data_IF_260306365433
#
_entry.id   IF_260306365433
#
_cell.length_a   1.000
_cell.length_b   1.000
_cell.length_c   1.000
_cell.angle_alpha   90.00
_cell.angle_beta   90.00
_cell.angle_gamma   90.00
#
_symmetry.space_group_name_H-M   'P 1'
#
loop_
_entity.id
_entity.type
_entity.pdbx_description
1 polymer ?
#
# COMPACT_ATOMS: atom_id res chain seq x y z
N UNK A 1 -22.59 -16.86 0.16
CA UNK A 1 -21.52 -15.92 -1.20
C UNK A 1 -20.21 -16.43 -1.07
N UNK A 2 -19.62 -16.94 -2.41
CA UNK A 2 -18.63 -17.44 -2.47
C UNK A 2 -17.16 -17.54 -2.01
N UNK A 3 -17.05 -18.68 -1.14
CA UNK A 3 -15.08 -19.17 -0.59
C UNK A 3 -14.70 -18.35 -1.87
N UNK A 4 -13.87 -17.41 -1.76
CA UNK A 4 -12.38 -16.34 -2.27
C UNK A 4 -11.57 -17.24 -2.33
N UNK A 5 -11.18 -18.00 -3.43
CA UNK A 5 -10.25 -18.91 -3.98
C UNK A 5 -8.81 -18.36 -4.23
N UNK A 6 -8.36 -17.61 -3.54
CA UNK A 6 -6.86 -17.51 -3.45
C UNK A 6 -7.21 -15.89 -3.47
N UNK A 7 -6.93 -15.32 -1.98
CA UNK A 7 -6.84 -13.82 -1.51
C UNK A 7 -5.01 -13.74 -1.80
N UNK A 8 -4.66 -13.81 -2.93
CA UNK A 8 -3.67 -13.95 -3.62
C UNK A 8 -2.84 -12.28 -3.23
N UNK A 9 -3.67 -11.10 -2.66
CA UNK A 9 -3.87 -10.11 -3.33
C UNK A 9 -4.32 -9.41 -2.20
N UNK A 10 -3.49 -8.76 -0.95
CA UNK A 10 -4.15 -7.53 0.36
C UNK A 10 -3.78 -6.32 -0.11
N UNK A 11 -4.87 -5.49 0.78
CA UNK A 11 -4.52 -3.90 0.48
C UNK A 11 -3.96 -3.57 1.87
N UNK A 12 -2.73 -3.02 1.29
CA UNK A 12 -1.87 -1.98 1.92
C UNK A 12 -1.92 -0.27 1.89
N UNK A 13 -1.95 0.33 2.77
CA UNK A 13 -1.39 1.39 3.59
C UNK A 13 0.04 2.05 3.14
N UNK A 14 -0.12 2.84 2.18
CA UNK A 14 1.18 3.45 1.74
C UNK A 14 1.32 5.07 3.24
N UNK A 15 2.11 4.60 4.02
CA UNK A 15 2.68 5.98 5.11
C UNK A 15 3.52 6.64 4.37
N UNK A 16 3.31 7.81 4.69
CA UNK A 16 4.46 8.78 4.13
C UNK A 16 5.51 8.89 5.19
N UNK A 17 6.57 8.59 4.81
CA UNK A 17 7.45 8.61 6.04
C UNK A 17 8.22 10.31 6.96
N UNK A 18 7.78 10.98 6.19
CA UNK A 18 7.68 12.26 6.71
C UNK A 18 6.87 13.14 7.80
N UNK A 19 5.58 12.73 7.04
CA UNK A 19 4.17 13.47 8.25
C UNK A 19 3.34 12.15 9.13
N UNK A 20 3.82 10.67 8.36
CA UNK A 20 3.39 9.60 9.22
C UNK A 20 1.62 9.27 8.53
N UNK A 21 1.33 10.07 7.41
CA UNK A 21 -0.04 10.26 7.43
C UNK A 21 -0.41 8.99 6.13
N UNK A 22 -1.64 8.00 6.29
CA UNK A 22 -1.62 6.95 5.51
C UNK A 22 -2.24 7.82 4.22
N UNK A 23 -1.69 7.60 3.12
CA UNK A 23 -2.04 8.54 2.14
C UNK A 23 -2.88 7.45 1.18
N UNK A 24 -2.32 6.71 0.45
CA UNK A 24 -2.92 5.58 -0.31
C UNK A 24 -3.20 4.33 0.34
N UNK A 25 -4.03 3.29 -0.95
CA UNK A 25 -4.29 2.06 -0.50
C UNK A 25 -4.27 1.48 -1.82
N UNK A 26 -3.29 0.38 -1.70
CA UNK A 26 -2.70 -0.38 -3.02
C UNK A 26 -2.84 -1.59 -2.56
N UNK A 27 -3.40 -2.36 -3.64
CA UNK A 27 -3.67 -3.73 -3.37
C UNK A 27 -2.20 -4.65 -4.11
N UNK A 28 -1.84 -5.28 -3.36
CA UNK A 28 -0.39 -5.89 -3.51
C UNK A 28 -0.61 -6.88 -3.48
N UNK A 29 0.49 -8.13 -4.48
CA UNK A 29 0.42 -9.68 -4.75
C UNK A 29 1.34 -9.87 -3.13
N UNK A 30 0.89 -10.84 -2.61
CA UNK A 30 1.62 -11.25 -1.32
C UNK A 30 2.15 -12.49 -1.97
N UNK A 31 1.99 -13.22 -2.78
CA UNK A 31 2.55 -14.70 -3.27
C UNK A 31 4.02 -14.36 -3.23
N UNK A 32 4.39 -15.49 -2.33
CA UNK A 32 6.03 -15.35 -2.51
C UNK A 32 6.44 -14.75 -1.47
N UNK A 33 5.83 -14.01 -0.36
CA UNK A 33 6.47 -12.93 0.78
C UNK A 33 6.45 -11.41 -0.38
N UNK A 34 5.83 -10.76 0.56
CA UNK A 34 5.97 -9.14 0.31
C UNK A 34 6.95 -8.36 1.01
N UNK A 35 8.00 -7.91 0.33
CA UNK A 35 8.81 -7.29 0.83
C UNK A 35 8.73 -5.58 1.01
N UNK A 36 9.58 -5.03 2.21
CA UNK A 36 8.86 -3.99 2.55
C UNK A 36 9.19 -2.70 1.47
N UNK A 37 8.17 -2.44 0.77
CA UNK A 37 8.75 -1.48 -0.07
C UNK A 37 8.33 0.08 -0.10
N UNK A 38 9.62 1.03 -0.52
CA UNK A 38 9.21 2.03 -0.66
C UNK A 38 8.74 3.02 -1.98
N UNK A 39 7.92 3.96 -2.07
CA UNK A 39 7.73 4.37 -3.49
C UNK A 39 7.24 6.15 -3.15
N UNK A 40 8.28 6.69 -3.84
CA UNK A 40 7.69 8.71 -4.27
C UNK A 40 6.56 8.80 -4.90
N UNK A 41 5.88 9.14 -3.89
CA UNK A 41 4.24 9.32 -4.03
C UNK A 41 3.62 10.58 -3.62
N UNK A 42 2.93 11.30 -4.67
CA UNK A 42 2.37 12.85 -4.17
C UNK A 42 2.15 13.00 -2.35
N UNK A 43 2.32 14.14 -1.62
CA UNK A 43 1.79 13.68 -0.07
C UNK A 43 0.81 14.97 0.11
N UNK A 44 -0.80 15.13 -0.31
CA UNK A 44 -1.14 16.11 -0.14
C UNK A 44 -1.21 17.03 0.69
N UNK A 45 -0.82 16.55 1.95
CA UNK A 45 -0.46 17.81 2.63
C UNK A 45 1.05 18.67 2.57
N UNK A 46 2.23 17.86 2.04
CA UNK A 46 3.62 18.63 1.84
C UNK A 46 3.34 19.37 0.27
N UNK A 47 2.50 18.89 -0.49
CA UNK A 47 2.46 19.07 -1.81
C UNK A 47 3.44 18.94 -2.75
N UNK A 48 4.08 17.81 -2.52
CA UNK A 48 5.41 16.91 -3.50
C UNK A 48 5.44 15.27 -2.96
N UNK A 49 6.15 14.70 -4.21
CA UNK A 49 6.59 13.69 -4.11
C UNK A 49 7.39 12.92 -3.43
#
# INVERSE_FOLDING_TARGET
MAKKKGLKREDVWLQCTETGDLNYRTSVNVVGGFPKFTLKKYSPRLRRR
#
